data_IF_843719817417
#
_entry.id   IF_843719817417
#
_cell.length_a   1.000
_cell.length_b   1.000
_cell.length_c   1.000
_cell.angle_alpha   90.00
_cell.angle_beta   90.00
_cell.angle_gamma   90.00
#
_symmetry.space_group_name_H-M   'P 1'
#
loop_
_entity.id
_entity.type
_entity.pdbx_description
1 polymer ?
#
# COMPACT_ATOMS: atom_id res chain seq x y z
N UNK A 1 10.40 12.15 -48.86
CA UNK A 1 9.11 13.19 -47.89
C UNK A 1 7.61 11.52 -48.20
N UNK A 2 7.38 11.04 -49.45
CA UNK A 2 6.74 9.87 -49.53
C UNK A 2 7.11 8.79 -48.80
N UNK A 3 8.13 8.08 -48.18
CA UNK A 3 8.65 6.81 -47.95
C UNK A 3 8.60 7.16 -46.18
N UNK A 4 8.71 8.50 -45.54
CA UNK A 4 8.35 8.40 -44.31
C UNK A 4 7.26 8.36 -43.82
N UNK A 5 6.06 9.15 -44.86
CA UNK A 5 4.89 9.01 -44.39
C UNK A 5 4.47 7.60 -44.68
N UNK A 6 4.63 6.58 -45.36
CA UNK A 6 4.29 5.11 -45.23
C UNK A 6 4.40 4.85 -44.73
N UNK A 7 6.09 4.74 -43.75
CA UNK A 7 6.45 3.99 -42.30
C UNK A 7 5.63 4.68 -41.27
N UNK A 8 5.40 5.68 -41.07
CA UNK A 8 4.74 6.39 -40.29
C UNK A 8 2.55 5.63 -39.96
N UNK A 9 2.58 5.22 -41.18
CA UNK A 9 1.19 4.81 -41.23
C UNK A 9 0.70 4.07 -40.37
N UNK A 10 1.27 2.57 -39.78
CA UNK A 10 1.52 1.64 -39.03
C UNK A 10 1.35 1.93 -37.87
N UNK A 11 2.41 2.59 -36.91
CA UNK A 11 2.47 3.45 -36.23
C UNK A 11 1.30 4.09 -35.93
N UNK A 12 0.72 4.84 -36.58
CA UNK A 12 -0.50 5.32 -36.45
C UNK A 12 -1.67 4.71 -36.02
N UNK A 13 -1.74 3.56 -36.50
CA UNK A 13 -3.01 2.89 -36.92
C UNK A 13 -3.15 2.19 -35.52
N UNK A 14 -1.50 1.75 -35.35
CA UNK A 14 -1.50 1.42 -33.53
C UNK A 14 -2.18 2.07 -32.54
N UNK A 15 -1.56 3.57 -32.26
CA UNK A 15 -1.90 4.50 -31.74
C UNK A 15 -3.63 4.69 -31.53
N UNK A 16 -3.76 5.16 -32.89
CA UNK A 16 -5.93 4.64 -32.86
C UNK A 16 -6.36 3.72 -32.22
N UNK A 17 -5.97 2.32 -32.79
CA UNK A 17 -6.46 1.69 -32.32
C UNK A 17 -6.47 1.32 -30.74
N UNK A 18 -5.03 1.68 -30.06
CA UNK A 18 -4.92 1.88 -28.53
C UNK A 18 -5.18 3.19 -27.75
N UNK A 19 -6.03 3.87 -28.55
CA UNK A 19 -6.99 4.73 -28.03
C UNK A 19 -8.37 4.26 -28.14
N UNK A 20 -8.75 4.13 -29.38
CA UNK A 20 -9.85 3.45 -29.38
C UNK A 20 -10.73 2.37 -28.42
N UNK A 21 -9.45 1.10 -28.49
CA UNK A 21 -9.16 0.64 -26.89
C UNK A 21 -9.95 1.01 -25.93
N UNK A 22 -8.64 2.06 -25.24
CA UNK A 22 -8.79 2.95 -24.18
C UNK A 22 -10.50 3.69 -23.74
N UNK A 23 -10.61 4.09 -24.58
CA UNK A 23 -12.09 5.35 -24.79
C UNK A 23 -13.12 3.99 -24.64
N UNK A 24 -13.54 2.49 -25.26
CA UNK A 24 -14.68 1.72 -25.32
C UNK A 24 -13.77 0.87 -23.76
N UNK A 25 -12.52 0.84 -23.40
CA UNK A 25 -12.83 0.01 -22.13
C UNK A 25 -13.36 0.84 -20.61
N UNK A 26 -12.82 2.37 -21.17
CA UNK A 26 -13.24 3.30 -20.57
C UNK A 26 -14.88 3.64 -20.07
N UNK A 27 -15.45 3.37 -21.36
CA UNK A 27 -17.30 3.24 -21.66
C UNK A 27 -17.43 2.40 -20.64
N UNK A 28 -17.22 1.62 -20.89
CA UNK A 28 -17.80 0.09 -20.52
C UNK A 28 -17.56 -0.72 -19.07
N UNK A 29 -16.42 0.15 -18.58
CA UNK A 29 -16.36 0.19 -17.09
C UNK A 29 -16.86 1.47 -16.20
N UNK A 30 -17.34 2.06 -16.86
CA UNK A 30 -17.94 3.35 -16.30
C UNK A 30 -18.91 3.15 -15.31
N UNK A 31 -19.22 3.75 -14.58
CA UNK A 31 -19.95 3.48 -13.09
C UNK A 31 -21.81 4.05 -13.70
N UNK A 32 -21.58 4.96 -14.64
CA UNK A 32 -23.27 5.06 -14.85
C UNK A 32 -23.87 3.33 -15.57
N UNK A 33 -23.04 2.92 -16.14
CA UNK A 33 -23.45 1.81 -16.94
C UNK A 33 -23.35 0.65 -15.90
N UNK A 34 -22.18 0.46 -15.32
CA UNK A 34 -22.01 -0.70 -14.07
C UNK A 34 -22.36 -0.33 -12.66
N UNK A 35 -23.32 0.73 -12.44
CA UNK A 35 -23.45 0.67 -11.04
C UNK A 35 -23.67 -0.22 -9.94
N UNK A 36 -24.31 -1.31 -10.11
CA UNK A 36 -24.48 -2.48 -9.90
C UNK A 36 -22.82 -3.32 -9.62
N UNK A 37 -22.37 -3.24 -10.50
CA UNK A 37 -21.29 -4.12 -10.28
C UNK A 37 -20.26 -3.41 -9.61
N UNK A 38 -19.99 -1.95 -9.14
CA UNK A 38 -19.41 -1.23 -8.42
C UNK A 38 -19.76 -1.27 -7.22
N UNK A 39 -21.06 -1.28 -6.81
CA UNK A 39 -21.97 -1.47 -5.34
C UNK A 39 -21.62 -2.81 -4.62
N UNK A 40 -21.35 -4.25 -5.58
CA UNK A 40 -21.10 -5.74 -5.27
C UNK A 40 -19.56 -5.71 -5.43
N UNK A 41 -18.98 -4.47 -5.01
CA UNK A 41 -17.27 -4.70 -5.11
C UNK A 41 -17.38 -5.42 -3.14
N UNK A 42 -17.78 -4.46 -2.72
CA UNK A 42 -17.95 -5.02 -0.70
C UNK A 42 -19.07 -5.62 -0.54
N UNK A 43 -19.08 -6.94 -0.09
CA UNK A 43 -19.72 -7.54 0.34
C UNK A 43 -19.79 -7.25 1.92
N UNK A 44 -21.04 -7.07 1.74
CA UNK A 44 -21.87 -6.33 3.37
C UNK A 44 -22.45 -7.19 3.77
N UNK A 45 -22.75 -8.27 4.97
CA UNK A 45 -23.09 -8.95 6.03
C UNK A 45 -23.86 -7.49 7.07
N UNK A 46 -24.58 -8.54 7.48
CA UNK A 46 -25.30 -7.94 8.55
C UNK A 46 -25.14 -8.73 10.08
N UNK A 47 -24.23 -8.27 11.04
CA UNK A 47 -23.92 -8.69 11.98
C UNK A 47 -24.63 -8.22 13.36
N UNK A 48 -24.23 -8.70 14.74
CA UNK A 48 -24.46 -8.69 15.59
C UNK A 48 -23.06 -8.30 16.31
N UNK A 49 -23.53 -6.67 16.70
CA UNK A 49 -22.37 -5.92 16.94
C UNK A 49 -22.12 -6.26 18.78
N UNK A 50 -23.08 -7.04 19.28
CA UNK A 50 -22.79 -7.45 20.70
C UNK A 50 -22.04 -8.61 20.85
N UNK A 51 -22.01 -9.39 20.00
CA UNK A 51 -21.59 -10.64 19.60
C UNK A 51 -20.43 -10.49 19.33
N UNK A 52 -20.06 -9.93 17.50
CA UNK A 52 -19.11 -10.05 17.00
C UNK A 52 -17.74 -9.01 17.04
N UNK A 53 -17.94 -7.78 18.22
CA UNK A 53 -17.02 -7.19 18.34
C UNK A 53 -16.46 -7.01 19.66
N UNK A 54 -15.55 -7.52 19.70
CA UNK A 54 -14.46 -7.95 21.34
C UNK A 54 -14.63 -6.65 22.10
N UNK A 55 -15.03 -6.48 23.02
CA UNK A 55 -14.62 -5.35 24.00
C UNK A 55 -13.38 -5.33 24.33
N UNK A 56 -12.33 -4.40 24.10
CA UNK A 56 -11.39 -3.55 24.35
C UNK A 56 -11.29 -2.65 25.42
N UNK A 57 -9.69 -2.81 26.29
CA UNK A 57 -10.24 -2.06 27.51
C UNK A 57 -9.37 -0.88 27.05
N UNK A 58 -9.68 0.59 27.77
CA UNK A 58 -9.21 1.78 27.16
C UNK A 58 -7.63 1.52 26.94
N UNK A 59 -6.72 0.89 27.94
CA UNK A 59 -5.27 1.45 27.73
C UNK A 59 -4.99 -0.09 26.26
N UNK A 60 -5.72 -0.23 25.51
CA UNK A 60 -5.67 -1.31 24.18
C UNK A 60 -5.80 0.14 23.07
N UNK A 61 -6.66 0.97 23.16
CA UNK A 61 -6.96 2.08 22.24
C UNK A 61 -5.98 2.96 21.47
N UNK A 62 -5.27 2.60 20.33
CA UNK A 62 -4.54 3.30 19.64
C UNK A 62 -4.63 4.57 19.60
N UNK A 63 -3.89 6.07 20.50
CA UNK A 63 -3.94 6.90 20.91
C UNK A 63 -3.14 8.21 20.00
N UNK A 64 -2.18 7.65 19.36
CA UNK A 64 -1.19 7.98 18.47
C UNK A 64 -1.40 8.15 16.67
N UNK A 65 -1.51 9.43 16.77
CA UNK A 65 -1.61 9.57 15.06
C UNK A 65 -0.59 9.71 14.42
N UNK A 66 -0.76 9.41 12.98
CA UNK A 66 0.79 9.73 12.02
C UNK A 66 1.69 10.90 12.55
N UNK A 67 0.80 11.80 12.56
CA UNK A 67 2.42 12.96 12.60
C UNK A 67 2.37 12.79 14.08
N UNK A 68 2.37 12.43 14.79
CA UNK A 68 2.57 12.48 16.16
C UNK A 68 3.47 11.17 16.26
N UNK A 69 4.03 10.71 15.57
CA UNK A 69 4.67 9.04 15.51
C UNK A 69 5.76 9.57 14.90
N UNK A 70 5.43 10.56 13.94
CA UNK A 70 6.58 10.63 13.08
C UNK A 70 7.52 11.91 13.89
N UNK A 71 6.94 12.45 14.80
CA UNK A 71 7.82 13.78 16.16
C UNK A 71 8.40 12.74 16.85
N UNK A 72 7.58 11.99 17.32
CA UNK A 72 8.21 10.76 18.44
C UNK A 72 9.56 10.08 17.92
N UNK A 73 8.79 9.61 16.47
CA UNK A 73 10.47 8.65 15.95
C UNK A 73 11.56 9.63 15.37
N UNK A 74 11.37 10.71 14.73
CA UNK A 74 12.44 12.22 14.94
C UNK A 74 12.86 12.20 16.07
N UNK A 75 12.49 12.85 17.03
CA UNK A 75 13.37 12.80 18.47
C UNK A 75 14.02 11.93 18.57
N UNK A 76 13.46 10.70 18.95
CA UNK A 76 13.77 9.13 18.81
C UNK A 76 15.33 9.05 18.21
N UNK A 77 15.88 9.28 17.27
CA UNK A 77 16.65 9.15 15.91
C UNK A 77 17.63 10.39 16.51
N UNK A 78 17.22 11.39 16.76
CA UNK A 78 18.04 12.82 17.30
C UNK A 78 18.97 12.58 18.46
N UNK A 79 18.38 11.57 19.00
CA UNK A 79 19.31 10.93 20.66
C UNK A 79 20.67 9.65 20.07
N UNK A 80 20.31 10.04 18.90
CA UNK A 80 21.66 8.32 18.41
C UNK A 80 22.52 9.35 17.67
N UNK A 81 23.58 9.37 18.26
CA UNK A 81 24.82 10.40 17.39
C UNK A 81 25.55 9.71 16.35
N UNK A 82 25.19 8.24 16.65
CA UNK A 82 25.90 7.19 15.79
C UNK A 82 24.99 7.18 14.05
N UNK A 83 23.49 7.66 14.21
CA UNK A 83 22.51 7.41 13.06
C UNK A 83 22.34 8.43 12.45
N UNK A 84 22.21 9.75 13.81
CA UNK A 84 21.26 10.76 12.96
C UNK A 84 21.81 11.38 12.08
N UNK A 85 23.33 11.53 12.22
CA UNK A 85 24.34 12.59 11.10
C UNK A 85 24.15 11.74 9.37
N UNK A 86 23.69 10.45 9.31
CA UNK A 86 23.71 10.00 8.16
C UNK A 86 22.07 9.61 7.39
N UNK A 87 21.13 8.94 8.38
CA UNK A 87 20.19 8.48 8.36
C UNK A 87 18.91 9.18 8.68
N UNK A 88 17.83 9.65 8.19
CA UNK A 88 16.11 10.34 8.61
C UNK A 88 15.47 9.09 9.11
N UNK A 89 14.43 9.47 9.86
CA UNK A 89 13.31 8.33 9.74
C UNK A 89 12.40 8.65 8.28
N UNK A 90 11.80 7.15 7.87
CA UNK A 90 11.27 7.48 6.57
C UNK A 90 10.06 7.97 6.76
N UNK A 91 8.99 8.40 5.75
CA UNK A 91 7.82 9.03 5.94
C UNK A 91 6.69 7.97 6.10
N UNK A 92 6.89 6.87 5.92
CA UNK A 92 6.15 5.48 5.60
C UNK A 92 5.90 5.07 7.13
N UNK A 93 4.90 5.19 7.95
CA UNK A 93 4.53 4.81 9.33
C UNK A 93 3.23 3.89 8.91
N UNK A 94 3.67 2.49 8.91
CA UNK A 94 2.31 1.73 9.13
C UNK A 94 1.82 1.60 10.12
N UNK A 95 0.51 1.54 10.54
CA UNK A 95 -0.12 0.75 11.77
C UNK A 95 -0.55 -0.68 11.70
N UNK A 96 0.49 -1.69 12.38
CA UNK A 96 0.13 -3.19 12.62
C UNK A 96 -0.12 -3.70 14.04
N UNK A 97 -0.52 -4.88 13.92
CA UNK A 97 -0.48 -5.28 15.32
C UNK A 97 0.26 -6.13 15.31
N UNK A 98 1.73 -5.92 16.33
CA UNK A 98 2.50 -6.75 16.64
C UNK A 98 2.32 -7.23 17.89
N UNK A 99 2.51 -8.51 18.18
CA UNK A 99 2.53 -9.33 19.35
C UNK A 99 1.17 -8.86 20.03
N UNK A 100 0.36 -8.47 19.56
CA UNK A 100 -1.48 -8.11 19.90
C UNK A 100 -1.27 -6.99 20.90
N UNK A 101 -0.23 -5.97 20.02
CA UNK A 101 -0.47 -4.60 20.43
C UNK A 101 -0.47 -3.53 19.03
N UNK A 102 -1.06 -2.26 19.03
CA UNK A 102 -1.51 -1.84 18.14
C UNK A 102 -0.14 -0.56 18.00
N UNK A 103 0.89 -1.25 17.56
CA UNK A 103 2.16 -0.30 16.98
C UNK A 103 1.98 0.39 15.51
N UNK A 104 3.11 1.39 15.24
CA UNK A 104 3.62 1.68 14.08
C UNK A 104 5.02 1.34 13.87
N UNK A 105 5.31 0.99 12.72
CA UNK A 105 6.42 0.86 12.08
C UNK A 105 6.92 1.49 11.13
N UNK A 106 8.34 2.09 11.10
CA UNK A 106 8.87 2.81 9.97
C UNK A 106 10.23 2.38 9.88
N UNK A 107 10.74 2.32 8.80
CA UNK A 107 12.05 1.89 8.38
C UNK A 107 12.46 3.61 8.22
N UNK A 108 14.13 3.44 8.74
CA UNK A 108 14.90 4.70 8.11
C UNK A 108 15.24 5.09 6.75
N UNK A 109 15.71 6.26 6.16
CA UNK A 109 16.12 6.77 4.74
C UNK A 109 17.58 6.81 4.82
N UNK A 110 18.03 7.46 3.53
CA UNK A 110 19.01 8.02 3.62
C UNK A 110 19.06 9.85 3.78
N UNK A 111 19.75 10.59 4.49
CA UNK A 111 19.53 11.86 4.56
C UNK A 111 19.58 12.09 3.42
N UNK A 112 20.70 11.67 2.50
CA UNK A 112 21.02 12.27 1.09
C UNK A 112 22.02 11.37 0.11
N UNK A 113 22.08 11.82 -1.37
CA UNK A 113 22.54 10.69 -1.84
C UNK A 113 24.00 10.65 -1.45
N UNK A 114 24.97 11.44 -1.01
CA UNK A 114 26.21 10.81 -0.60
C UNK A 114 26.18 10.07 0.87
N UNK A 115 25.19 10.42 1.17
CA UNK A 115 24.96 9.28 2.87
C UNK A 115 24.64 7.97 1.94
N UNK A 116 23.71 7.79 0.93
CA UNK A 116 23.18 6.57 0.36
C UNK A 116 24.25 6.12 -0.25
N UNK A 117 25.25 6.86 -1.09
CA UNK A 117 26.56 6.10 -1.38
C UNK A 117 27.58 5.85 -0.80
N UNK A 118 28.14 5.90 0.31
CA UNK A 118 28.59 5.59 1.17
C UNK A 118 28.13 4.56 2.40
N UNK A 119 26.76 4.53 2.36
CA UNK A 119 26.23 3.45 3.24
C UNK A 119 25.55 2.30 2.34
N UNK A 120 25.18 2.32 0.95
CA UNK A 120 24.72 1.01 0.21
C UNK A 120 25.02 -0.16 0.62
N UNK A 121 25.78 -0.33 0.95
CA UNK A 121 26.38 -1.98 0.70
C UNK A 121 26.06 -2.29 2.26
N UNK A 122 26.44 -1.61 3.36
CA UNK A 122 25.50 -2.02 4.49
C UNK A 122 23.78 -2.40 4.41
N UNK A 123 23.26 -0.96 3.62
CA UNK A 123 21.95 -0.58 4.13
C UNK A 123 21.89 0.05 5.14
N UNK A 124 20.09 0.31 5.67
CA UNK A 124 19.92 1.00 6.41
C UNK A 124 20.30 0.23 7.80
N UNK A 125 20.25 0.59 8.95
CA UNK A 125 21.04 -0.05 10.19
C UNK A 125 19.69 -0.74 10.72
N UNK A 126 18.73 0.12 11.09
CA UNK A 126 17.54 0.02 11.87
C UNK A 126 15.91 0.70 11.02
N UNK A 127 15.27 0.01 11.85
CA UNK A 127 13.62 0.33 12.41
C UNK A 127 13.49 0.61 13.16
N UNK A 128 11.87 1.59 13.47
CA UNK A 128 11.42 2.14 13.99
C UNK A 128 10.20 0.99 14.56
N UNK A 129 10.20 0.71 16.34
CA UNK A 129 8.81 0.36 16.45
C UNK A 129 8.15 1.55 17.63
N UNK A 130 6.99 2.44 17.16
CA UNK A 130 6.30 2.84 18.22
C UNK A 130 4.82 2.50 19.25
N UNK A 131 4.90 2.17 19.86
CA UNK A 131 3.83 1.77 20.50
C UNK A 131 2.26 2.65 20.78
N UNK A 132 1.36 2.57 20.55
CA UNK A 132 0.42 3.65 19.97
C UNK A 132 0.12 3.43 21.68
N UNK A 133 -0.61 3.28 22.12
CA UNK A 133 -0.54 3.45 23.42
C UNK A 133 0.17 3.94 24.45
N UNK A 134 1.22 3.50 24.62
CA UNK A 134 2.33 4.24 25.79
C UNK A 134 3.34 5.34 24.88
N UNK A 135 3.20 5.40 23.76
CA UNK A 135 3.89 5.96 23.16
C UNK A 135 5.58 5.96 23.29
N UNK A 136 5.84 4.76 23.39
CA UNK A 136 7.08 4.38 23.55
C UNK A 136 7.94 3.91 22.40
N UNK A 137 9.29 4.32 21.97
CA UNK A 137 9.93 4.13 20.61
C UNK A 137 10.86 3.41 21.07
N UNK A 138 10.66 2.22 20.09
CA UNK A 138 12.08 0.92 20.38
C UNK A 138 12.70 1.69 18.98
N UNK A 139 14.19 1.32 19.16
CA UNK A 139 14.92 1.70 17.61
C UNK A 139 15.34 0.32 17.51
N UNK A 140 14.97 -0.74 16.50
CA UNK A 140 15.45 -1.88 16.48
C UNK A 140 16.49 -2.07 15.43
N UNK A 141 18.00 -2.26 16.14
CA UNK A 141 18.89 -2.62 15.30
C UNK A 141 18.95 -3.78 14.26
N UNK A 142 19.59 -3.77 13.50
CA UNK A 142 19.68 -4.94 12.39
C UNK A 142 20.96 -5.22 11.98
N UNK A 143 21.41 -6.69 12.48
CA UNK A 143 22.70 -7.48 12.14
C UNK A 143 23.16 -6.91 10.72
N UNK A 144 21.97 -7.59 10.00
CA UNK A 144 22.05 -7.12 8.12
C UNK A 144 21.07 -5.81 8.22
N UNK A 145 21.63 -5.01 7.14
CA UNK A 145 20.44 -3.50 7.07
C UNK A 145 19.72 -4.07 5.90
N UNK A 146 18.71 -3.23 5.78
CA UNK A 146 17.75 -3.20 4.89
C UNK A 146 18.38 -2.39 3.72
N UNK A 147 17.99 -3.43 2.62
CA UNK A 147 19.01 -3.18 1.24
C UNK A 147 17.52 -2.89 0.03
N UNK A 148 16.32 -2.68 0.57
CA UNK A 148 15.30 -3.17 -0.33
C UNK A 148 14.10 -2.40 -0.01
N UNK A 149 14.17 -0.57 -0.26
CA UNK A 149 13.04 -0.07 0.69
C UNK A 149 13.01 0.88 -0.99
N UNK A 150 12.21 2.05 -0.45
CA UNK A 150 11.52 2.92 -1.52
C UNK A 150 12.31 3.94 -1.75
N UNK A 151 13.24 4.29 -0.51
CA UNK A 151 14.65 5.37 -0.40
C UNK A 151 16.00 4.74 -1.02
N UNK A 152 15.35 3.12 -1.27
CA UNK A 152 17.18 2.91 -2.17
C UNK A 152 17.27 3.30 -3.60
N UNK A 153 18.05 3.12 -4.39
CA UNK A 153 18.10 3.45 -5.72
C UNK A 153 18.76 2.52 -6.59
N UNK A 154 18.47 2.78 -8.34
CA UNK A 154 18.94 1.58 -9.28
C UNK A 154 18.05 0.07 -8.99
N UNK A 155 18.87 -1.16 -8.92
CA UNK A 155 17.91 -2.18 -8.90
C UNK A 155 17.40 -2.67 -6.96
N UNK A 156 17.44 -2.00 -6.33
CA UNK A 156 17.70 -2.26 -5.03
C UNK A 156 15.88 -1.26 -4.52
N UNK A 157 15.81 0.05 -5.13
CA UNK A 157 14.92 0.32 -5.12
C UNK A 157 13.64 -0.41 -5.44
N UNK A 158 12.43 -0.21 -4.53
CA UNK A 158 11.77 -1.33 -4.41
C UNK A 158 10.29 -1.14 -5.54
N UNK A 159 10.24 -0.18 -5.93
CA UNK A 159 9.09 0.00 -7.10
C UNK A 159 9.95 -0.46 -8.42
N UNK A 160 11.19 -0.25 -8.64
CA UNK A 160 11.60 -0.66 -9.62
C UNK A 160 12.11 -2.17 -9.52
N UNK A 161 12.51 -2.94 -8.29
CA UNK A 161 12.51 -4.23 -8.13
C UNK A 161 11.79 -5.48 -8.51
N UNK A 162 10.07 -4.57 -7.92
CA UNK A 162 8.83 -5.29 -8.07
C UNK A 162 8.45 -5.16 -9.35
N UNK A 163 8.78 -4.34 -10.59
CA UNK A 163 8.34 -4.29 -11.78
C UNK A 163 9.27 -4.79 -12.65
N UNK A 164 10.57 -5.05 -12.18
CA UNK A 164 11.63 -6.25 -13.00
C UNK A 164 11.01 -7.32 -12.66
N UNK A 165 10.68 -8.18 -11.48
CA UNK A 165 10.05 -9.61 -11.48
C UNK A 165 8.81 -9.73 -12.06
N UNK A 166 8.01 -8.92 -11.52
CA UNK A 166 6.16 -9.07 -12.00
C UNK A 166 6.08 -7.63 -12.84
N UNK A 167 6.71 -7.66 -13.96
CA UNK A 167 6.46 -6.64 -15.04
C UNK A 167 4.79 -6.71 -15.31
N UNK A 168 4.19 -7.36 -15.18
CA UNK A 168 2.67 -7.26 -15.41
C UNK A 168 1.88 -7.17 -14.56
N UNK A 169 1.91 -6.35 -13.11
CA UNK A 169 1.25 -6.41 -11.91
C UNK A 169 1.29 -4.89 -11.98
N UNK A 170 -0.03 -4.29 -11.31
CA UNK A 170 -0.31 -3.13 -10.99
C UNK A 170 0.08 -2.92 -9.13
N UNK A 171 0.75 -2.42 -8.34
CA UNK A 171 1.08 -2.11 -7.41
C UNK A 171 0.25 -1.29 -6.65
N UNK A 172 -0.58 -1.16 -5.53
CA UNK A 172 -0.57 -0.18 -4.61
C UNK A 172 0.53 0.06 -3.79
N UNK A 173 0.30 0.88 -2.85
CA UNK A 173 1.42 1.59 -2.04
C UNK A 173 1.62 0.42 -1.15
N UNK A 174 3.42 0.27 -1.44
CA UNK A 174 3.90 -0.54 -0.42
C UNK A 174 3.35 -0.12 1.20
N UNK A 175 3.49 -1.11 1.59
CA UNK A 175 3.67 -1.15 3.39
C UNK A 175 4.71 -1.32 4.34
N UNK A 176 5.49 -1.27 4.94
CA UNK A 176 6.45 -1.37 5.70
C UNK A 176 5.74 -2.43 7.00
N UNK A 177 6.63 -3.26 6.99
CA UNK A 177 5.84 -4.30 8.12
C UNK A 177 6.76 -5.36 8.56
N UNK A 178 6.20 -6.02 10.00
CA UNK A 178 7.40 -7.28 10.54
C UNK A 178 6.88 -8.17 10.70
N UNK A 179 7.43 -9.13 10.59
CA UNK A 179 6.71 -10.67 11.26
C UNK A 179 7.26 -10.52 12.36
N UNK A 180 6.32 -11.95 13.10
CA UNK A 180 6.47 -12.15 15.04
C UNK A 180 7.77 -12.03 15.16
N UNK A 181 8.56 -12.74 14.37
CA UNK A 181 10.29 -13.02 14.66
C UNK A 181 10.98 -11.14 14.74
N UNK A 182 10.14 -10.01 14.28
CA UNK A 182 10.99 -8.67 14.09
C UNK A 182 11.65 -8.39 12.48
N UNK A 183 11.56 -9.26 11.80
CA UNK A 183 11.79 -9.18 10.48
C UNK A 183 11.47 -8.03 9.24
N UNK A 184 11.88 -7.13 9.14
CA UNK A 184 11.66 -6.20 7.73
C UNK A 184 11.09 -6.69 6.90
N UNK A 185 9.71 -6.17 6.33
CA UNK A 185 9.30 -6.69 4.73
C UNK A 185 8.45 -5.76 4.45
N UNK A 186 8.15 -5.70 3.03
CA UNK A 186 7.45 -4.48 2.43
C UNK A 186 6.24 -5.77 2.25
N UNK A 187 5.06 -5.16 2.01
CA UNK A 187 4.06 -5.72 1.58
C UNK A 187 3.04 -5.19 0.35
N UNK A 188 3.52 -5.33 -0.34
CA UNK A 188 2.86 -4.99 -1.98
C UNK A 188 1.88 -5.58 -2.42
N UNK A 189 0.96 -4.74 -2.06
CA UNK A 189 -0.61 -5.35 -2.39
C UNK A 189 -0.42 -5.01 -4.10
N UNK A 190 -1.12 -6.09 -4.56
CA UNK A 190 -1.33 -6.43 -5.84
C UNK A 190 -3.16 -6.06 -6.67
N UNK A 191 -3.42 -4.62 -7.12
CA UNK A 191 -4.17 -4.22 -7.90
C UNK A 191 -5.00 -4.97 -8.81
N UNK A 192 -5.82 -5.24 -8.80
CA UNK A 192 -6.78 -5.84 -9.91
C UNK A 192 -8.09 -5.17 -10.22
N UNK A 193 -8.15 -4.99 -11.61
CA UNK A 193 -9.67 -4.78 -12.17
C UNK A 193 -10.65 -5.57 -12.55
N UNK A 194 -11.77 -5.06 -11.87
CA UNK A 194 -12.84 -6.22 -12.30
C UNK A 194 -13.98 -5.84 -13.09
N UNK A 195 -14.19 -4.48 -13.00
CA UNK A 195 -15.20 -3.80 -14.34
C UNK A 195 -14.65 -3.37 -15.38
N UNK A 196 -14.84 -4.04 -16.18
CA UNK A 196 -14.19 -3.95 -17.61
C UNK A 196 -12.71 -3.92 -17.64
N UNK A 197 -12.13 -2.65 -18.46
CA UNK A 197 -10.73 -2.57 -18.32
C UNK A 197 -10.08 -1.93 -17.47
N UNK A 198 -10.44 -0.96 -16.80
CA UNK A 198 -9.90 0.18 -16.06
C UNK A 198 -10.79 0.08 -14.81
N UNK A 199 -11.73 -0.28 -14.58
CA UNK A 199 -12.96 -0.08 -13.42
C UNK A 199 -13.26 -0.96 -12.45
N UNK A 200 -13.53 -0.80 -11.30
CA UNK A 200 -13.73 -1.99 -10.03
C UNK A 200 -12.15 -2.20 -9.42
N UNK A 201 -11.81 -1.23 -9.39
CA UNK A 201 -10.39 -1.36 -8.00
C UNK A 201 -10.63 -2.84 -6.94
N UNK A 202 -9.90 -3.89 -6.91
CA UNK A 202 -9.98 -4.71 -5.86
C UNK A 202 -8.42 -5.05 -6.01
N UNK A 203 -8.06 -5.61 -4.50
CA UNK A 203 -7.01 -6.66 -4.53
C UNK A 203 -7.04 -8.11 -4.64
N UNK A 204 -6.37 -8.98 -5.41
CA UNK A 204 -6.40 -10.25 -5.18
C UNK A 204 -5.23 -10.89 -4.43
N UNK A 205 -4.16 -10.26 -3.95
CA UNK A 205 -3.13 -10.56 -3.14
C UNK A 205 -1.94 -9.85 -3.08
N UNK A 206 -0.98 -10.09 -2.67
CA UNK A 206 0.22 -8.95 -2.24
C UNK A 206 1.51 -10.05 -2.45
N UNK A 207 2.94 -9.44 -2.90
CA UNK A 207 4.07 -9.77 -2.85
C UNK A 207 4.61 -9.33 -1.54
N UNK A 208 5.11 -10.33 -0.57
CA UNK A 208 6.17 -9.68 0.63
C UNK A 208 7.84 -9.73 0.14
N UNK A 209 8.13 -8.73 0.33
CA UNK A 209 9.42 -8.71 -0.36
C UNK A 209 10.64 -8.43 1.15
N UNK A 210 11.53 -9.47 1.73
CA UNK A 210 11.79 -9.09 2.57
C UNK A 210 13.11 -8.00 2.40
N UNK A 211 12.89 -7.47 3.52
CA UNK A 211 13.36 -6.14 3.20
C UNK A 211 15.40 -5.90 2.89
N UNK A 212 15.39 -6.47 4.35
CA UNK A 212 16.96 -7.19 4.41
C UNK A 212 17.41 -7.79 2.79
N UNK A 213 17.05 -9.23 2.74
CA UNK A 213 17.40 -10.12 1.46
C UNK A 213 16.73 -10.00 0.19
N UNK A 214 15.91 -9.78 0.00
CA UNK A 214 15.11 -8.74 -0.99
C UNK A 214 14.24 -10.23 -1.81
N UNK A 215 14.56 -11.12 -0.45
CA UNK A 215 13.49 -12.89 -1.00
C UNK A 215 12.01 -12.48 -1.26
N UNK A 216 11.25 -12.63 -2.42
CA UNK A 216 9.59 -12.07 -2.30
C UNK A 216 9.12 -13.00 -3.04
N UNK A 217 7.98 -13.27 -2.52
CA UNK A 217 7.02 -14.13 -2.70
C UNK A 217 5.58 -13.73 -2.52
N UNK A 218 4.87 -14.01 -4.29
CA UNK A 218 3.32 -13.66 -4.24
C UNK A 218 2.24 -14.51 -3.27
N UNK A 219 1.07 -14.06 -2.73
CA UNK A 219 0.29 -14.59 -1.87
C UNK A 219 -1.26 -14.02 -2.48
N UNK A 220 -2.07 -15.33 -2.76
CA UNK A 220 -3.41 -15.03 -2.73
C UNK A 220 -4.07 -14.13 -1.31
N UNK A 221 -4.68 -13.42 -1.77
CA UNK A 221 -5.55 -12.44 -0.19
C UNK A 221 -5.91 -13.10 0.74
N UNK A 222 -6.26 -14.94 0.50
CA UNK A 222 -6.47 -15.79 1.75
C UNK A 222 -5.48 -16.09 1.98
N UNK A 223 -4.39 -16.39 1.42
CA UNK A 223 -3.26 -17.39 1.58
C UNK A 223 -1.79 -16.64 2.43
N UNK A 224 -2.15 -15.14 2.59
CA UNK A 224 -1.06 -14.45 3.10
C UNK A 224 -1.31 -14.81 4.73
N UNK A 225 -0.01 -14.68 5.31
CA UNK A 225 0.51 -15.20 6.19
C UNK A 225 -0.32 -13.61 7.88
N UNK A 226 -0.95 -14.63 8.73
CA UNK A 226 -1.70 -13.94 10.00
C UNK A 226 -0.85 -12.42 10.17
N UNK A 227 0.17 -12.55 10.06
CA UNK A 227 1.34 -11.52 10.89
C UNK A 227 0.77 -10.11 9.76
N UNK A 228 0.37 -10.56 8.65
CA UNK A 228 0.05 -9.18 7.13
C UNK A 228 -1.11 -8.51 7.72
N UNK A 229 -0.70 -7.15 7.97
CA UNK A 229 -2.07 -6.26 8.56
C UNK A 229 -2.63 -5.50 7.12
N UNK A 230 -1.82 -5.01 6.14
CA UNK A 230 -1.92 -3.92 4.82
C UNK A 230 -1.93 -4.60 3.48
N UNK A 231 -2.65 -5.57 3.34
CA UNK A 231 -3.35 -6.60 2.19
C UNK A 231 -3.96 -5.27 1.40
N UNK A 232 -5.43 -5.08 2.20
CA UNK A 232 -6.19 -4.07 1.43
C UNK A 232 -5.85 -2.41 2.33
N UNK A 233 -6.05 -1.45 1.62
CA UNK A 233 -5.23 -0.57 1.95
C UNK A 233 -7.05 0.38 2.29
N UNK A 234 -6.93 1.15 3.50
CA UNK A 234 -7.90 1.44 3.94
C UNK A 234 -8.45 2.35 2.89
N UNK A 235 -8.08 3.41 2.20
CA UNK A 235 -8.75 4.23 0.80
C UNK A 235 -9.13 2.97 0.21
N UNK A 236 -8.80 2.50 -0.32
CA UNK A 236 -9.61 0.90 -1.18
C UNK A 236 -10.95 0.77 -0.61
N UNK A 237 -10.68 0.29 0.77
CA UNK A 237 -12.07 -0.18 1.62
C UNK A 237 -13.00 1.11 1.60
N UNK A 238 -12.60 2.10 1.89
CA UNK A 238 -13.40 3.35 2.30
C UNK A 238 -14.01 3.34 0.60
N UNK A 239 -13.34 3.39 -0.67
CA UNK A 239 -13.95 3.56 -1.67
C UNK A 239 -14.84 2.60 -2.13
N UNK A 240 -14.93 1.53 -1.89
CA UNK A 240 -15.53 0.48 -2.14
C UNK A 240 -16.80 0.26 -1.39
N UNK A 241 -16.60 0.77 0.06
CA UNK A 241 -17.87 1.31 0.84
C UNK A 241 -18.76 2.35 0.33
N UNK A 242 -18.39 3.36 0.04
CA UNK A 242 -18.82 4.78 -0.36
C UNK A 242 -19.57 4.28 -1.88
N UNK A 243 -19.08 3.12 -2.99
CA UNK A 243 -19.45 2.99 -3.79
C UNK A 243 -20.84 2.14 -3.28
N UNK A 244 -20.66 1.08 -2.50
CA UNK A 244 -21.84 0.12 -1.86
C UNK A 244 -23.10 1.20 -1.58
N UNK A 245 -22.75 2.22 -0.40
CA UNK A 245 -23.64 2.99 -0.41
C UNK A 245 -24.24 4.38 -1.61
N UNK A 246 -23.42 4.60 -2.48
CA UNK A 246 -23.97 5.73 -3.28
C UNK A 246 -24.88 4.70 -4.27
N UNK A 247 -24.47 3.49 -4.72
CA UNK A 247 -24.79 2.72 -5.78
C UNK A 247 -25.79 1.89 -5.27
N UNK A 248 -26.69 1.69 -4.19
CA UNK A 248 -27.04 1.15 -3.21
C UNK A 248 -28.66 0.48 -4.71
N UNK A 249 -29.47 2.09 -5.03
CA UNK A 249 -30.65 1.65 -5.84
C UNK A 249 -30.10 1.74 -7.17
N UNK A 250 -28.46 1.92 -8.14
CA UNK A 250 -28.25 2.01 -8.82
C UNK A 250 -28.07 3.27 -9.15
N UNK A 251 -27.16 4.12 -10.17
CA UNK A 251 -26.51 5.71 -10.43
C UNK A 251 -27.45 6.38 -10.61
N UNK A 252 -29.10 6.30 -11.49
CA UNK A 252 -29.88 7.23 -11.31
C UNK A 252 -30.60 7.76 -10.43
N UNK A 253 -30.49 6.61 -9.43
CA UNK A 253 -30.98 6.99 -7.66
C UNK A 253 -30.31 7.53 -6.95
N UNK A 254 -28.84 7.52 -7.26
CA UNK A 254 -27.41 8.57 -6.44
C UNK A 254 -27.12 9.88 -6.87
N UNK A 255 -28.00 10.11 -8.30
CA UNK A 255 -28.11 11.73 -8.61
C UNK A 255 -29.60 12.13 -8.17
N UNK A 256 -30.83 11.71 -8.39
CA UNK A 256 -32.27 12.22 -8.71
C UNK A 256 -33.31 12.14 -7.44
N UNK A 257 -33.15 10.71 -6.83
CA UNK A 257 -34.14 10.22 -5.53
C UNK A 257 -33.51 9.82 -4.50
N UNK A 258 -31.98 9.94 -4.67
CA UNK A 258 -31.12 9.70 -3.35
C UNK A 258 -31.66 9.05 -2.14
N UNK A 259 -32.39 8.03 -2.42
CA UNK A 259 -33.09 7.25 -1.42
C UNK A 259 -32.05 6.06 -0.97
N UNK A 260 -31.91 5.65 0.54
CA UNK A 260 -31.15 4.86 1.04
C UNK A 260 -29.84 5.27 0.90
N UNK A 261 -29.00 6.43 0.40
CA UNK A 261 -27.84 6.81 -0.20
C UNK A 261 -26.94 7.19 1.06
N UNK A 262 -26.28 6.57 1.30
CA UNK A 262 -25.03 6.79 2.47
C UNK A 262 -23.58 7.26 1.53
N UNK A 263 -22.68 7.65 2.27
CA UNK A 263 -21.94 8.40 2.06
C UNK A 263 -20.37 8.85 2.91
#
# INVERSE_FOLDING_TARGET
FGFVKKQCRIPMIIAVALVAVAIVGGIVGWQVIRAGSYRDLLTVETGDFATEVEEISYDQIPMLDKDSAEKLGNRKLGELSDMVSQFEVAEEYTQINYKGRPVRVTPLRYGDWIKWFNNRSEGLPAYLIIDMVTQNVEVVRLEQGIRYTTAEHFGRNLYRYLQFHYPTYIFDKPAFEIDEGGNPYWVCPRIRKTIGLFGGTDIDGAVLVNAVTGEHQYYDAKDVPDWVDHVYTADLIVQQYDYHGTYIHGFINSLFGQRDVTV
#
